data_IF_854213443525
#
_entry.id   IF_854213443525
#
_cell.length_a   1.000
_cell.length_b   1.000
_cell.length_c   1.000
_cell.angle_alpha   90.00
_cell.angle_beta   90.00
_cell.angle_gamma   90.00
#
_symmetry.space_group_name_H-M   'P 1'
#
loop_
_entity.id
_entity.type
_entity.pdbx_description
1 polymer ?
#
# COMPACT_ATOMS: atom_id res chain seq x y z
N UNK A 1 15.41 22.29 -23.99
CA UNK A 1 16.34 23.09 -23.88
C UNK A 1 17.86 23.48 -24.12
N UNK A 2 18.37 22.21 -23.04
CA UNK A 2 19.49 22.50 -23.36
C UNK A 2 20.82 22.81 -24.27
N UNK A 3 20.91 22.08 -25.32
CA UNK A 3 21.35 23.08 -26.81
C UNK A 3 21.64 23.99 -26.78
N UNK A 4 20.24 25.05 -26.55
CA UNK A 4 20.38 26.55 -26.58
C UNK A 4 20.83 27.05 -24.99
N UNK A 5 20.66 26.57 -24.04
CA UNK A 5 21.21 27.02 -23.01
C UNK A 5 22.64 26.26 -22.71
N UNK A 6 23.89 25.68 -23.54
CA UNK A 6 24.75 25.18 -23.55
C UNK A 6 25.71 26.32 -24.73
N UNK A 7 24.89 26.32 -25.73
CA UNK A 7 25.35 27.60 -26.69
C UNK A 7 25.06 29.26 -26.58
N UNK A 8 24.15 29.53 -25.13
CA UNK A 8 24.63 30.92 -25.11
C UNK A 8 25.26 30.89 -24.08
N UNK A 9 25.71 29.86 -23.01
CA UNK A 9 26.77 29.93 -21.97
C UNK A 9 28.15 30.54 -22.93
N UNK A 10 28.25 29.08 -23.72
CA UNK A 10 29.62 29.29 -24.79
C UNK A 10 29.65 30.49 -25.30
N UNK A 11 28.87 31.29 -25.77
CA UNK A 11 28.91 32.47 -26.54
C UNK A 11 28.93 33.70 -25.17
N UNK A 12 28.41 33.93 -24.05
CA UNK A 12 29.05 34.43 -23.09
C UNK A 12 30.20 34.47 -22.82
N UNK A 13 30.66 33.12 -22.99
CA UNK A 13 32.29 32.90 -22.43
C UNK A 13 33.09 33.60 -23.06
N UNK A 14 32.68 33.27 -24.44
CA UNK A 14 33.35 33.85 -25.43
C UNK A 14 33.45 35.18 -25.79
N UNK A 15 32.63 36.30 -25.32
CA UNK A 15 32.80 37.76 -25.57
C UNK A 15 33.30 38.15 -24.13
N UNK A 16 32.84 37.49 -23.33
CA UNK A 16 33.34 37.82 -22.25
C UNK A 16 35.10 38.03 -22.00
N UNK A 17 35.76 36.88 -22.81
CA UNK A 17 37.41 36.74 -23.04
C UNK A 17 38.39 37.97 -23.92
N UNK A 18 37.07 37.85 -25.42
CA UNK A 18 37.28 38.97 -25.82
C UNK A 18 37.47 40.36 -25.14
N UNK A 19 36.26 40.61 -24.34
CA UNK A 19 36.36 42.02 -23.89
C UNK A 19 37.11 42.25 -23.07
N UNK A 20 37.42 41.43 -22.25
CA UNK A 20 38.88 40.74 -21.03
C UNK A 20 40.05 41.35 -21.99
N UNK A 21 40.33 40.76 -22.88
CA UNK A 21 41.64 40.91 -23.78
C UNK A 21 41.77 42.22 -24.29
N UNK A 22 40.48 42.25 -24.38
CA UNK A 22 40.84 44.01 -25.24
C UNK A 22 40.50 45.39 -24.28
N UNK A 23 40.36 45.42 -22.81
CA UNK A 23 40.36 45.93 -21.84
C UNK A 23 41.57 46.16 -21.19
N UNK A 24 42.77 44.75 -21.60
CA UNK A 24 43.85 44.54 -21.15
C UNK A 24 44.64 44.99 -21.75
N UNK A 25 44.63 45.25 -23.21
CA UNK A 25 45.31 45.90 -24.79
C UNK A 25 45.22 47.34 -24.11
N UNK A 26 44.24 47.70 -23.90
CA UNK A 26 44.19 49.55 -23.50
C UNK A 26 44.79 49.79 -22.58
N UNK A 27 44.91 49.22 -21.52
CA UNK A 27 45.44 49.82 -20.02
C UNK A 27 46.61 49.24 -20.65
N UNK A 28 47.32 48.86 -21.13
CA UNK A 28 49.07 48.98 -21.39
C UNK A 28 49.25 50.04 -23.04
N UNK A 29 48.14 50.73 -23.12
CA UNK A 29 48.37 51.99 -23.56
C UNK A 29 48.82 51.56 -25.40
N UNK A 30 48.45 50.91 -25.44
CA UNK A 30 48.45 50.38 -27.15
C UNK A 30 46.90 50.81 -27.21
N UNK A 31 47.33 52.80 -27.99
CA UNK A 31 46.07 53.08 -28.03
C UNK A 31 45.93 53.11 -29.99
N UNK A 32 44.93 52.12 -30.67
CA UNK A 32 44.97 51.37 -31.63
C UNK A 32 42.89 51.98 -31.70
N UNK A 33 42.84 52.54 -32.77
CA UNK A 33 40.91 52.60 -33.19
C UNK A 33 40.57 51.38 -33.49
N UNK A 34 41.12 50.57 -33.53
CA UNK A 34 40.70 48.91 -34.10
C UNK A 34 40.26 48.42 -32.53
N UNK A 35 40.99 48.98 -31.67
CA UNK A 35 40.27 48.01 -30.17
C UNK A 35 39.40 48.69 -29.46
N UNK A 36 39.34 49.99 -29.58
CA UNK A 36 38.41 51.05 -29.40
C UNK A 36 36.79 50.46 -30.06
N UNK A 37 36.95 49.67 -31.14
CA UNK A 37 36.12 49.56 -32.10
C UNK A 37 35.26 47.92 -31.33
N UNK A 38 36.28 47.19 -31.60
CA UNK A 38 36.11 45.41 -30.83
C UNK A 38 36.13 45.65 -29.46
N UNK A 39 36.10 46.70 -28.30
CA UNK A 39 35.69 46.78 -26.83
C UNK A 39 34.38 47.26 -27.07
N UNK A 40 33.62 48.31 -27.64
CA UNK A 40 32.35 48.62 -27.86
C UNK A 40 31.75 47.30 -28.36
N UNK A 41 31.61 46.72 -29.46
CA UNK A 41 31.16 46.12 -30.21
C UNK A 41 31.25 44.62 -29.49
N UNK A 42 32.14 43.97 -28.75
CA UNK A 42 32.41 42.94 -27.61
C UNK A 42 30.95 43.61 -26.45
N UNK A 43 31.20 44.71 -25.89
CA UNK A 43 30.33 45.05 -24.84
C UNK A 43 29.18 44.33 -25.34
N UNK A 44 28.64 45.31 -26.18
CA UNK A 44 27.30 45.43 -26.65
C UNK A 44 26.42 43.50 -26.96
N UNK A 45 27.74 42.60 -27.61
CA UNK A 45 27.40 41.24 -28.14
C UNK A 45 27.23 40.82 -26.56
N UNK A 46 28.01 40.85 -25.81
CA UNK A 46 28.55 40.02 -24.26
C UNK A 46 27.10 40.70 -23.82
N UNK A 47 26.24 42.37 -23.50
CA UNK A 47 25.32 42.39 -22.91
C UNK A 47 23.77 41.49 -23.72
N UNK A 48 23.88 41.27 -25.06
CA UNK A 48 23.04 40.22 -25.60
C UNK A 48 22.79 39.07 -25.05
N UNK A 49 24.39 38.23 -25.18
CA UNK A 49 24.97 36.80 -24.95
C UNK A 49 24.13 36.53 -23.58
N UNK A 50 24.03 37.95 -22.69
CA UNK A 50 23.88 37.23 -21.15
C UNK A 50 22.71 37.55 -20.46
N UNK A 51 21.72 38.23 -21.74
CA UNK A 51 20.25 38.36 -21.39
C UNK A 51 19.95 37.04 -22.12
N UNK A 52 20.03 36.71 -22.98
CA UNK A 52 20.17 35.14 -23.68
C UNK A 52 19.96 34.06 -22.69
N UNK A 53 21.69 34.24 -22.06
CA UNK A 53 22.07 33.26 -20.99
C UNK A 53 20.91 32.90 -19.91
N UNK A 54 20.55 34.19 -19.76
CA UNK A 54 19.65 34.37 -18.54
C UNK A 54 18.29 33.72 -18.94
N UNK A 55 17.58 34.02 -19.35
CA UNK A 55 16.37 33.46 -20.49
C UNK A 55 16.52 32.23 -20.38
N UNK A 56 17.85 32.06 -20.78
CA UNK A 56 18.13 30.20 -21.63
C UNK A 56 17.83 29.69 -19.83
N UNK A 57 18.61 30.00 -18.97
CA UNK A 57 18.98 29.28 -17.86
C UNK A 57 17.63 28.81 -17.09
N UNK A 58 16.91 29.80 -17.21
CA UNK A 58 15.40 30.27 -16.46
C UNK A 58 14.67 29.19 -17.10
N UNK A 59 14.64 28.88 -18.38
CA UNK A 59 14.14 28.02 -19.06
C UNK A 59 14.51 26.41 -19.06
N UNK A 60 15.67 26.15 -19.10
CA UNK A 60 15.95 24.81 -18.94
C UNK A 60 15.89 24.23 -17.44
N UNK A 61 16.10 25.61 -16.36
CA UNK A 61 15.58 24.61 -14.63
C UNK A 61 14.35 24.66 -14.77
N UNK A 62 13.29 25.62 -15.46
CA UNK A 62 11.51 25.02 -15.27
C UNK A 62 11.80 23.85 -15.84
N UNK A 63 12.42 22.99 -17.19
CA UNK A 63 12.30 22.07 -17.89
C UNK A 63 12.21 20.86 -17.02
N UNK A 64 13.56 21.20 -16.35
CA UNK A 64 14.63 19.84 -15.53
C UNK A 64 13.59 19.66 -14.56
N UNK A 65 12.77 20.54 -13.88
CA UNK A 65 11.67 20.83 -12.46
C UNK A 65 10.32 19.91 -13.35
N UNK A 66 10.37 20.38 -14.20
CA UNK A 66 8.84 19.67 -14.77
C UNK A 66 9.23 18.03 -15.11
N UNK A 67 10.21 17.88 -15.70
CA UNK A 67 10.37 16.30 -15.91
C UNK A 67 10.53 15.61 -14.79
N UNK A 68 11.45 16.29 -13.51
CA UNK A 68 11.39 16.09 -12.19
C UNK A 68 9.82 15.12 -11.65
N UNK A 69 9.06 16.23 -11.95
CA UNK A 69 7.82 16.51 -11.30
C UNK A 69 7.01 15.17 -12.03
N UNK A 70 7.27 15.04 -13.15
CA UNK A 70 6.40 14.06 -14.22
C UNK A 70 7.16 13.02 -13.35
N UNK A 71 8.14 12.65 -13.44
CA UNK A 71 8.78 10.88 -13.14
C UNK A 71 8.07 10.87 -11.69
N UNK A 72 8.44 11.89 -10.18
CA UNK A 72 7.96 11.55 -9.61
C UNK A 72 6.14 11.16 -9.79
N UNK A 73 5.29 12.19 -10.36
CA UNK A 73 4.35 11.56 -10.25
C UNK A 73 3.84 10.12 -11.07
N UNK A 74 4.53 9.65 -12.12
CA UNK A 74 4.74 8.13 -12.80
C UNK A 74 5.40 7.14 -11.71
N UNK A 75 6.15 7.51 -11.01
CA UNK A 75 6.55 6.41 -9.85
C UNK A 75 5.50 6.52 -8.58
N UNK A 76 5.30 7.61 -8.33
CA UNK A 76 3.89 7.51 -7.23
C UNK A 76 2.83 6.52 -7.88
N UNK A 77 2.55 6.80 -9.10
CA UNK A 77 1.07 5.71 -10.07
C UNK A 77 1.77 5.15 -9.77
N UNK A 78 2.86 3.83 -10.09
CA UNK A 78 3.51 2.46 -9.91
C UNK A 78 3.56 1.94 -8.54
N UNK A 79 4.08 2.79 -8.07
CA UNK A 79 3.79 2.32 -6.41
C UNK A 79 2.46 2.30 -5.64
N UNK A 80 1.29 3.15 -6.45
CA UNK A 80 0.02 3.23 -5.99
C UNK A 80 -0.98 1.83 -6.79
N UNK A 81 0.06 1.68 -8.35
CA UNK A 81 -1.16 0.26 -8.73
C UNK A 81 -0.22 -0.86 -8.17
N UNK A 82 1.01 -1.35 -7.72
CA UNK A 82 1.18 -2.19 -7.29
C UNK A 82 0.78 -2.47 -5.70
N UNK A 83 1.03 -1.22 -4.93
CA UNK A 83 0.06 -1.55 -3.86
C UNK A 83 -1.65 -1.73 -3.92
N UNK A 84 -2.59 -1.65 -5.13
CA UNK A 84 -3.73 -1.94 -5.23
C UNK A 84 -3.55 -3.85 -5.62
N UNK A 85 -2.49 -3.98 -6.45
CA UNK A 85 -2.36 -5.10 -7.13
C UNK A 85 -1.93 -6.56 -5.53
N UNK A 86 -1.08 -5.76 -5.01
CA UNK A 86 -1.00 -6.70 -3.63
C UNK A 86 -2.11 -6.50 -2.64
N UNK A 87 -2.92 -5.45 -2.48
CA UNK A 87 -4.44 -5.05 -1.57
C UNK A 87 -5.59 -6.51 -2.46
N UNK A 88 -5.48 -6.56 -3.50
CA UNK A 88 -6.41 -7.58 -3.99
C UNK A 88 -5.57 -9.28 -3.78
N UNK A 89 -4.63 -9.77 -3.74
CA UNK A 89 -3.67 -10.58 -3.20
C UNK A 89 -3.84 -10.88 -2.06
N UNK A 90 -3.59 -9.88 -1.13
CA UNK A 90 -3.64 -10.12 0.19
C UNK A 90 -4.81 -10.14 0.45
N UNK A 91 -6.21 -9.96 0.16
CA UNK A 91 -7.52 -9.92 0.53
C UNK A 91 -7.91 -11.03 -0.36
N UNK A 92 -7.62 -11.55 -1.15
CA UNK A 92 -7.92 -12.92 -1.31
C UNK A 92 -7.37 -14.29 -0.44
N UNK A 93 -6.15 -14.16 -0.26
CA UNK A 93 -5.14 -15.09 0.38
C UNK A 93 -6.04 -15.12 1.66
N UNK A 94 -6.56 -13.84 2.20
CA UNK A 94 -6.85 -13.73 3.71
C UNK A 94 -8.80 -14.28 3.67
N UNK A 95 -9.25 -14.42 2.97
CA UNK A 95 -10.26 -14.29 2.66
C UNK A 95 -10.53 -15.79 2.49
N UNK A 96 -9.77 -16.44 1.33
CA UNK A 96 -10.10 -18.26 1.57
C UNK A 96 -9.49 -18.77 2.70
N UNK A 97 -8.33 -18.67 3.19
CA UNK A 97 -7.95 -19.15 4.23
C UNK A 97 -9.03 -18.81 5.67
N UNK A 98 -9.22 -17.76 5.69
CA UNK A 98 -10.77 -17.36 6.89
C UNK A 98 -11.82 -18.65 6.25
N UNK A 99 -11.86 -18.49 5.42
CA UNK A 99 -12.85 -19.14 5.11
C UNK A 99 -13.43 -20.87 4.74
N UNK A 100 -11.53 -21.17 5.25
CA UNK A 100 -11.39 -22.76 5.33
C UNK A 100 -11.03 -22.89 6.27
N UNK A 101 -10.65 -21.68 7.52
CA UNK A 101 -11.08 -22.04 8.47
C UNK A 101 -12.02 -21.63 9.47
N UNK A 102 -13.42 -21.44 8.77
CA UNK A 102 -14.60 -20.93 8.79
C UNK A 102 -15.53 -22.80 8.75
N UNK A 103 -14.82 -23.53 7.69
CA UNK A 103 -15.23 -25.06 7.48
C UNK A 103 -14.64 -26.07 8.52
N UNK A 104 -13.62 -26.08 8.75
CA UNK A 104 -12.99 -26.44 9.99
C UNK A 104 -13.52 -26.62 11.55
N UNK A 105 -13.43 -24.90 11.65
CA UNK A 105 -14.25 -24.69 12.97
C UNK A 105 -15.95 -25.51 12.45
N UNK A 106 -16.82 -25.22 11.47
CA UNK A 106 -17.99 -25.72 11.51
C UNK A 106 -18.22 -27.57 11.48
N UNK A 107 -17.41 -28.53 11.14
CA UNK A 107 -16.82 -29.63 11.74
C UNK A 107 -16.88 -29.82 13.58
N UNK A 108 -15.96 -28.89 13.74
CA UNK A 108 -16.09 -28.93 15.13
C UNK A 108 -17.52 -28.32 15.71
N UNK A 109 -18.04 -27.62 15.79
CA UNK A 109 -19.04 -27.49 16.02
C UNK A 109 -20.57 -28.25 15.78
N UNK A 110 -20.33 -28.47 14.49
CA UNK A 110 -21.82 -29.59 14.37
C UNK A 110 -21.38 -30.59 15.45
N UNK A 111 -20.26 -31.32 15.52
CA UNK A 111 -20.13 -32.40 16.62
C UNK A 111 -20.59 -32.00 18.05
N UNK A 112 -20.15 -30.44 18.45
CA UNK A 112 -20.81 -30.06 19.79
C UNK A 112 -22.08 -30.41 19.92
N UNK A 113 -22.22 -29.57 18.69
CA UNK A 113 -24.29 -29.58 18.76
C UNK A 113 -24.89 -30.69 18.86
N UNK A 114 -24.30 -31.85 18.14
CA UNK A 114 -24.95 -33.41 17.93
C UNK A 114 -24.33 -33.94 19.13
N UNK A 115 -23.62 -33.49 19.91
CA UNK A 115 -23.39 -33.93 21.43
C UNK A 115 -24.15 -33.55 22.29
N UNK A 116 -24.28 -32.21 22.54
CA UNK A 116 -25.44 -31.64 22.80
C UNK A 116 -27.27 -31.93 23.12
N UNK A 117 -27.55 -32.71 21.59
CA UNK A 117 -28.87 -32.80 21.17
C UNK A 117 -28.97 -34.27 21.70
N UNK A 118 -27.83 -35.49 21.87
CA UNK A 118 -27.68 -36.34 22.17
C UNK A 118 -27.91 -36.48 23.92
N UNK A 119 -27.99 -35.66 24.35
CA UNK A 119 -27.90 -35.51 25.70
C UNK A 119 -29.34 -35.67 26.27
N UNK A 120 -29.56 -36.96 27.30
CA UNK A 120 -30.75 -36.84 27.75
C UNK A 120 -31.68 -35.69 28.48
N UNK A 121 -32.20 -34.93 28.02
CA UNK A 121 -33.13 -34.46 29.09
C UNK A 121 -33.79 -35.54 30.15
N UNK A 122 -32.48 -34.67 31.42
CA UNK A 122 -32.84 -35.22 32.77
C UNK A 122 -32.16 -34.57 33.28
N UNK A 123 -32.14 -34.08 34.80
CA UNK A 123 -31.05 -33.60 35.54
C UNK A 123 -30.07 -34.13 35.80
N UNK A 124 -28.94 -33.01 34.33
CA UNK A 124 -27.87 -33.34 34.61
C UNK A 124 -27.29 -32.21 35.23
N UNK A 125 -25.78 -32.50 35.64
CA UNK A 125 -24.79 -31.73 36.55
C UNK A 125 -24.39 -30.85 34.92
N UNK A 126 -24.05 -29.81 35.53
CA UNK A 126 -23.17 -29.09 34.20
C UNK A 126 -21.91 -29.69 34.12
N UNK A 127 -21.39 -30.28 34.96
CA UNK A 127 -20.26 -31.36 34.76
C UNK A 127 -20.09 -32.37 33.73
N UNK A 128 -21.34 -33.10 33.29
CA UNK A 128 -21.49 -33.84 32.52
C UNK A 128 -21.68 -33.15 31.30
N UNK A 129 -22.32 -32.27 30.97
CA UNK A 129 -22.49 -31.61 29.66
C UNK A 129 -21.10 -31.05 29.30
N UNK A 130 -20.29 -30.67 30.25
CA UNK A 130 -19.15 -30.05 30.28
C UNK A 130 -18.40 -31.10 29.47
N UNK A 131 -18.22 -31.99 30.18
CA UNK A 131 -17.56 -33.60 29.94
C UNK A 131 -17.66 -33.68 28.41
N UNK A 132 -19.06 -34.21 27.67
CA UNK A 132 -19.53 -34.43 26.58
C UNK A 132 -18.93 -33.64 25.34
N UNK A 133 -19.06 -32.25 25.93
CA UNK A 133 -18.78 -31.27 25.20
C UNK A 133 -17.66 -30.92 24.82
N UNK A 134 -16.37 -30.86 25.87
CA UNK A 134 -14.85 -31.43 25.63
C UNK A 134 -14.09 -32.56 24.45
N UNK A 135 -15.29 -33.48 25.12
CA UNK A 135 -15.28 -34.83 24.47
C UNK A 135 -15.24 -34.64 22.81
N UNK A 136 -16.72 -34.43 22.43
CA UNK A 136 -17.25 -33.80 20.98
C UNK A 136 -15.39 -32.96 20.39
N UNK A 137 -15.34 -31.54 21.25
CA UNK A 137 -14.28 -31.05 20.50
C UNK A 137 -13.07 -31.94 20.28
N UNK A 138 -12.95 -32.68 21.37
CA UNK A 138 -11.34 -33.33 21.91
C UNK A 138 -11.10 -34.32 20.44
N UNK A 139 -12.56 -34.61 19.51
CA UNK A 139 -12.54 -35.79 19.04
C UNK A 139 -12.16 -35.24 17.31
N UNK A 140 -12.75 -33.83 17.20
CA UNK A 140 -12.54 -33.01 16.14
C UNK A 140 -10.68 -31.89 16.42
N UNK A 141 -10.41 -32.42 16.95
CA UNK A 141 -8.96 -31.99 17.66
C UNK A 141 -8.46 -31.33 16.22
N UNK A 142 -8.04 -32.41 15.39
CA UNK A 142 -7.66 -32.38 13.70
C UNK A 142 -7.93 -31.23 13.09
N UNK A 143 -9.72 -31.00 13.04
CA UNK A 143 -10.35 -30.05 12.29
C UNK A 143 -10.00 -28.55 12.82
N UNK A 144 -9.79 -29.13 14.22
CA UNK A 144 -9.49 -27.40 15.05
C UNK A 144 -8.19 -26.78 14.75
N UNK A 145 -7.13 -27.87 14.89
CA UNK A 145 -5.69 -27.56 14.59
C UNK A 145 -5.36 -27.29 13.07
N UNK A 146 -6.15 -27.39 11.83
CA UNK A 146 -5.99 -26.93 10.82
C UNK A 146 -7.08 -25.52 10.33
N UNK A 147 -8.09 -25.56 10.82
CA UNK A 147 -8.87 -24.27 11.24
C UNK A 147 -8.14 -23.25 11.43
N UNK A 148 -7.26 -23.69 12.89
CA UNK A 148 -6.53 -22.00 13.39
C UNK A 148 -4.93 -22.21 12.72
N UNK A 149 -4.21 -23.18 11.71
CA UNK A 149 -3.53 -22.75 10.78
C UNK A 149 -3.71 -21.65 10.26
N UNK A 150 -5.13 -22.23 9.46
CA UNK A 150 -5.83 -21.33 8.36
C UNK A 150 -6.24 -20.10 8.92
N UNK A 151 -6.67 -19.80 10.27
CA UNK A 151 -7.02 -18.08 10.96
C UNK A 151 -5.67 -17.63 11.20
N UNK A 152 -4.50 -18.24 11.35
CA UNK A 152 -3.17 -17.44 11.67
C UNK A 152 -2.37 -17.27 10.58
N UNK A 153 -3.20 -18.00 9.07
CA UNK A 153 -2.45 -17.46 7.87
C UNK A 153 -3.21 -16.31 7.58
N UNK A 154 -4.68 -16.19 7.72
CA UNK A 154 -6.08 -15.35 7.80
C UNK A 154 -5.53 -13.97 7.99
N UNK A 155 -4.58 -13.85 9.12
CA UNK A 155 -4.27 -12.94 10.25
C UNK A 155 -2.98 -12.33 9.44
N UNK A 156 -1.97 -13.22 8.97
CA UNK A 156 -1.11 -12.93 8.86
C UNK A 156 -1.49 -12.01 7.28
N UNK A 157 -2.30 -12.59 6.39
CA UNK A 157 -2.29 -11.70 5.25
C UNK A 157 -3.24 -10.55 5.33
N UNK A 158 -4.17 -10.35 6.67
CA UNK A 158 -4.97 -8.84 7.22
C UNK A 158 -3.74 -8.13 7.45
N UNK A 159 -2.81 -8.85 8.21
CA UNK A 159 -1.65 -7.85 8.82
C UNK A 159 -1.17 -7.28 7.46
N UNK A 160 -0.56 -7.99 6.77
CA UNK A 160 -0.07 -6.98 5.60
C UNK A 160 -0.98 -6.32 4.87
N UNK A 161 -2.15 -6.34 4.70
CA UNK A 161 -3.13 -5.58 3.89
C UNK A 161 -3.26 -3.99 5.17
N UNK A 162 -3.10 -4.45 6.05
CA UNK A 162 -3.17 -3.24 7.42
C UNK A 162 -2.08 -2.46 7.33
N UNK A 163 -0.21 -2.84 6.78
CA UNK A 163 0.77 -2.00 6.75
C UNK A 163 -0.06 -1.48 5.06
N UNK A 164 -0.33 -1.91 4.06
CA UNK A 164 -0.34 -1.37 2.74
C UNK A 164 -1.94 -0.43 3.03
N UNK A 165 -2.62 -0.07 3.92
CA UNK A 165 -3.66 0.54 4.06
C UNK A 165 -2.96 1.53 4.93
N UNK A 166 -2.09 1.72 6.06
CA UNK A 166 -0.87 2.48 7.07
C UNK A 166 -0.41 3.19 5.71
N UNK A 167 0.00 2.83 5.11
CA UNK A 167 0.82 3.38 3.71
C UNK A 167 0.15 4.10 2.80
N UNK A 168 -0.71 3.68 2.40
CA UNK A 168 -1.73 4.06 1.31
C UNK A 168 -2.94 4.42 1.83
N UNK A 169 -3.51 5.46 3.20
CA UNK A 169 -4.45 5.63 3.79
C UNK A 169 -5.66 6.19 3.23
N UNK A 170 -5.35 7.36 2.63
CA UNK A 170 -5.58 8.32 1.14
C UNK A 170 -6.50 7.09 0.01
N UNK A 171 -6.09 6.30 0.03
CA UNK A 171 -6.53 5.40 -1.25
C UNK A 171 -7.43 4.76 -0.57
N UNK A 172 -9.28 5.18 -1.24
CA UNK A 172 -10.33 4.77 -1.25
C UNK A 172 -10.01 3.70 -0.84
N UNK A 173 -9.60 2.45 -2.37
CA UNK A 173 -9.04 1.15 -2.54
C UNK A 173 -8.94 0.18 -1.70
N UNK A 174 -8.03 0.46 -0.91
CA UNK A 174 -7.08 -0.34 -0.44
C UNK A 174 -7.83 -0.25 0.74
N UNK A 175 -8.38 0.94 1.49
CA UNK A 175 -9.10 1.57 2.61
C UNK A 175 -9.79 0.04 3.05
N UNK A 176 -11.21 0.24 1.64
CA UNK A 176 -12.43 -0.33 1.51
C UNK A 176 -11.89 -2.38 1.63
N UNK A 177 -10.85 -2.42 0.90
CA UNK A 177 -10.21 -3.67 1.49
C UNK A 177 -9.96 -4.48 2.22
N UNK A 178 -8.86 -3.40 3.30
CA UNK A 178 -8.84 -3.55 4.86
C UNK A 178 -10.13 -3.88 5.20
N UNK A 179 -11.30 -2.92 5.43
CA UNK A 179 -12.33 -2.95 6.00
C UNK A 179 -13.11 -3.98 6.00
N UNK A 180 -13.44 -4.68 4.87
CA UNK A 180 -14.24 -5.58 4.42
C UNK A 180 -13.43 -7.14 4.72
N UNK A 181 -12.06 -7.04 4.54
CA UNK A 181 -11.43 -8.11 5.15
C UNK A 181 -11.06 -8.71 6.64
N UNK A 182 -11.08 -7.58 6.91
CA UNK A 182 -10.96 -6.83 8.51
C UNK A 182 -12.24 -7.67 9.34
N UNK A 183 -13.40 -7.10 8.61
CA UNK A 183 -14.87 -8.14 9.27
C UNK A 183 -14.88 -9.85 8.57
N UNK A 184 -14.51 -10.01 7.40
CA UNK A 184 -14.47 -11.43 7.31
C UNK A 184 -13.86 -12.13 8.41
N UNK A 185 -12.17 -11.73 8.79
CA UNK A 185 -11.45 -12.32 8.86
C UNK A 185 -11.48 -12.29 11.00
N UNK A 186 -12.42 -11.07 11.18
CA UNK A 186 -12.90 -10.79 12.62
C UNK A 186 -14.31 -12.04 12.74
N UNK A 187 -14.83 -12.47 11.90
CA UNK A 187 -16.26 -13.45 11.62
C UNK A 187 -15.47 -14.44 12.00
N UNK A 188 -14.73 -15.17 10.99
CA UNK A 188 -13.80 -16.97 11.10
C UNK A 188 -13.15 -16.65 12.61
N UNK A 189 -12.46 -15.68 12.97
CA UNK A 189 -12.07 -15.69 14.51
C UNK A 189 -12.92 -16.28 15.76
N UNK A 190 -14.34 -15.81 15.21
CA UNK A 190 -15.44 -15.41 16.64
C UNK A 190 -16.25 -16.55 16.31
N UNK A 191 -16.07 -17.68 15.13
CA UNK A 191 -16.82 -19.08 14.73
C UNK A 191 -15.45 -19.67 15.75
N UNK A 192 -14.50 -19.93 15.39
CA UNK A 192 -13.31 -21.10 15.81
C UNK A 192 -13.17 -20.29 16.95
N UNK A 193 -13.34 -19.28 17.72
CA UNK A 193 -13.79 -19.39 18.95
C UNK A 193 -14.52 -19.94 19.79
N UNK A 194 -15.34 -19.92 19.33
CA UNK A 194 -17.13 -20.55 19.69
C UNK A 194 -17.07 -21.93 19.68
N UNK A 195 -16.13 -22.57 18.42
CA UNK A 195 -15.99 -24.10 18.10
C UNK A 195 -15.19 -24.62 18.84
N UNK A 196 -14.31 -24.07 19.55
CA UNK A 196 -13.02 -24.36 20.72
C UNK A 196 -12.80 -23.67 22.24
N UNK A 197 -14.02 -23.29 22.40
CA UNK A 197 -14.74 -22.73 23.79
C UNK A 197 -16.14 -22.45 23.84
N UNK A 198 -16.88 -23.51 23.89
CA UNK A 198 -18.04 -23.22 24.10
C UNK A 198 -18.53 -22.64 25.67
N UNK A 199 -18.98 -22.12 25.75
CA UNK A 199 -18.70 -21.05 26.79
C UNK A 199 -20.00 -20.24 27.09
N UNK A 200 -21.40 -20.90 26.93
CA UNK A 200 -22.65 -20.28 27.23
C UNK A 200 -23.46 -21.49 26.78
N UNK A 201 -24.62 -21.42 27.26
CA UNK A 201 -25.80 -22.28 26.81
C UNK A 201 -25.95 -22.35 25.62
N UNK A 202 -26.85 -23.32 25.65
CA UNK A 202 -27.28 -24.61 24.22
C UNK A 202 -27.26 -23.81 22.87
N UNK A 203 -28.38 -22.99 23.56
CA UNK A 203 -29.75 -22.43 23.08
C UNK A 203 -28.69 -20.56 22.39
N UNK A 204 -28.29 -19.84 23.11
CA UNK A 204 -27.14 -18.86 23.02
C UNK A 204 -26.13 -18.68 21.80
N UNK A 205 -25.60 -20.43 22.18
CA UNK A 205 -24.41 -20.67 21.61
C UNK A 205 -24.86 -21.41 20.23
N UNK A 206 -26.10 -21.79 19.74
CA UNK A 206 -26.32 -22.51 18.47
C UNK A 206 -26.77 -21.24 17.88
N UNK A 207 -27.91 -20.25 18.17
CA UNK A 207 -27.56 -19.20 17.24
C UNK A 207 -26.70 -18.24 17.13
N UNK A 208 -25.94 -18.03 17.62
CA UNK A 208 -24.66 -17.20 17.33
C UNK A 208 -23.82 -18.10 16.08
N UNK A 209 -23.64 -18.94 16.20
CA UNK A 209 -22.85 -20.29 15.21
C UNK A 209 -23.88 -20.01 14.10
N UNK A 210 -25.16 -20.29 14.28
CA UNK A 210 -25.89 -19.93 13.00
C UNK A 210 -25.86 -19.01 12.40
N UNK A 211 -25.78 -17.78 13.13
CA UNK A 211 -25.83 -16.10 12.78
C UNK A 211 -24.41 -15.63 12.24
N UNK A 212 -23.44 -16.70 12.95
CA UNK A 212 -22.12 -16.17 11.90
C UNK A 212 -21.91 -17.15 10.92
N UNK A 213 -22.26 -18.03 10.60
CA UNK A 213 -22.32 -19.00 9.24
C UNK A 213 -22.75 -18.15 8.37
N UNK A 214 -24.35 -18.02 8.73
CA UNK A 214 -24.75 -17.36 7.27
C UNK A 214 -24.49 -15.86 6.58
N UNK A 215 -23.55 -15.30 8.40
CA UNK A 215 -22.82 -14.00 7.56
C UNK A 215 -21.58 -14.42 6.57
N UNK A 216 -21.17 -14.84 7.04
CA UNK A 216 -19.75 -15.37 6.25
C UNK A 216 -20.11 -16.07 4.96
N UNK A 217 -20.84 -17.06 5.11
CA UNK A 217 -21.22 -17.45 3.92
C UNK A 217 -21.73 -16.46 2.77
N UNK A 218 -22.20 -15.47 3.28
CA UNK A 218 -23.05 -14.22 2.82
C UNK A 218 -22.00 -13.24 2.22
N UNK A 219 -20.90 -13.02 3.47
CA UNK A 219 -19.24 -12.02 3.08
C UNK A 219 -18.46 -12.81 1.97
N UNK A 220 -18.51 -13.78 2.26
CA UNK A 220 -17.32 -14.88 1.18
C UNK A 220 -18.12 -14.57 -0.43
N UNK A 221 -19.46 -14.51 -0.81
CA UNK A 221 -19.88 -14.89 -1.88
C UNK A 221 -19.59 -13.26 -2.59
N UNK A 222 -19.50 -12.27 -1.61
CA UNK A 222 -19.52 -10.56 -1.92
C UNK A 222 -18.01 -10.24 -2.15
N UNK A 223 -16.82 -11.44 -1.88
CA UNK A 223 -15.64 -11.03 -1.61
C UNK A 223 -15.02 -12.06 -2.35
N UNK A 224 -15.76 -12.80 -3.44
CA UNK A 224 -14.89 -13.81 -4.01
C UNK A 224 -16.09 -14.05 -5.73
#
# INVERSE_FOLDING_TARGET
MEKVFVLTLVLSLFFLIVLAVSTTMLMLKKKSKVIYITLLFSSILFLFSAVALTFSTIGFKNEIHKERLIEKKKDRKEKVSTAKSLAVTYQKTAVESAYESTQGSGKASRAIYQSWQNFPNGNSDNNQISSLVNSAMKSQIRNITLAQANLVDAQHKLFLLKKLHEKFSHISYISNKYASTKKFVDQASELYKLSTKPNRSFSEWTERVDYLKTNINEEYQKLH
#
